data_IF_508662108183
#
_entry.id   IF_508662108183
#
_cell.length_a   1.000
_cell.length_b   1.000
_cell.length_c   1.000
_cell.angle_alpha   90.00
_cell.angle_beta   90.00
_cell.angle_gamma   90.00
#
_symmetry.space_group_name_H-M   'P 1'
#
loop_
_entity.id
_entity.type
_entity.pdbx_description
1 polymer ?
#
# COMPACT_ATOMS: atom_id res chain seq x y z
N UNK A 1 16.95 -8.31 -6.78
CA UNK A 1 16.39 -8.45 -5.85
C UNK A 1 14.50 -9.14 -6.00
N UNK A 2 14.04 -9.71 -4.89
CA UNK A 2 12.54 -10.09 -5.18
C UNK A 2 11.71 -8.77 -5.92
N UNK A 3 11.14 -9.12 -6.59
CA UNK A 3 10.27 -8.21 -7.61
C UNK A 3 9.28 -7.61 -5.93
N UNK A 4 9.06 -8.55 -5.34
CA UNK A 4 7.70 -8.33 -4.17
C UNK A 4 9.09 -6.63 -3.50
N UNK A 5 10.28 -6.64 -3.07
CA UNK A 5 10.70 -6.17 -2.60
C UNK A 5 11.04 -4.74 -3.35
N UNK A 6 10.97 -4.80 -4.40
CA UNK A 6 11.13 -3.75 -5.62
C UNK A 6 9.60 -2.82 -5.81
N UNK A 7 8.77 -4.05 -5.38
CA UNK A 7 7.82 -3.42 -5.56
C UNK A 7 6.77 -2.85 -4.17
N UNK A 8 7.54 -2.95 -3.22
CA UNK A 8 6.94 -2.72 -1.94
C UNK A 8 8.10 -1.57 -1.58
N UNK A 9 8.93 -0.90 -2.12
CA UNK A 9 10.01 -0.02 -2.39
C UNK A 9 9.15 0.68 -2.56
N UNK A 10 7.97 0.83 -3.67
CA UNK A 10 7.19 2.59 -4.43
C UNK A 10 6.97 2.89 -3.22
N UNK A 11 7.25 4.30 -2.90
CA UNK A 11 6.01 5.11 -2.18
C UNK A 11 5.03 5.60 -2.77
N UNK A 12 4.05 5.12 -2.00
CA UNK A 12 2.32 5.31 -2.93
C UNK A 12 1.69 6.07 -2.11
N UNK A 13 2.13 7.24 -1.33
CA UNK A 13 1.64 7.56 0.23
C UNK A 13 0.88 9.15 -0.42
N UNK A 14 0.98 9.78 -2.00
CA UNK A 14 0.29 10.75 -2.53
C UNK A 14 -0.46 9.89 -3.25
N UNK A 15 -0.51 8.96 -3.41
CA UNK A 15 -1.92 8.26 -4.07
C UNK A 15 -2.68 7.14 -2.87
N UNK A 16 -2.56 7.64 -2.04
CA UNK A 16 -3.58 7.13 -0.79
C UNK A 16 -4.62 7.86 -0.57
N UNK A 17 -5.90 7.60 -0.28
CA UNK A 17 -7.27 8.29 -0.11
C UNK A 17 -8.06 6.98 1.19
N UNK A 18 -7.73 8.26 2.45
CA UNK A 18 -8.41 8.34 3.40
C UNK A 18 -10.21 7.89 3.59
N UNK A 19 -10.60 7.46 4.36
CA UNK A 19 -11.79 7.18 4.33
C UNK A 19 -12.07 6.51 5.59
N UNK A 20 -13.20 7.75 6.79
CA UNK A 20 -12.74 7.53 7.84
C UNK A 20 -11.44 6.67 8.53
N UNK A 21 -11.21 6.17 9.30
CA UNK A 21 -9.91 5.00 9.54
C UNK A 21 -9.02 4.78 9.02
N UNK A 22 -10.04 4.57 7.48
CA UNK A 22 -8.82 3.25 6.32
C UNK A 22 -8.28 3.75 5.43
N UNK A 23 -7.27 3.56 4.92
CA UNK A 23 -6.27 3.75 3.67
C UNK A 23 -6.62 3.23 2.44
N UNK A 24 -6.72 3.89 1.50
CA UNK A 24 -7.11 3.23 0.20
C UNK A 24 -6.18 3.47 -1.10
N UNK A 25 -5.54 2.94 -1.49
CA UNK A 25 -4.66 3.09 -2.73
C UNK A 25 -5.44 3.46 -4.01
N UNK A 26 -5.55 4.60 -4.34
CA UNK A 26 -6.17 4.68 -5.77
C UNK A 26 -5.50 3.12 -7.08
N UNK A 27 -7.05 2.84 -7.35
CA UNK A 27 -7.14 1.70 -7.98
C UNK A 27 -6.47 2.24 -9.37
N UNK A 28 -6.26 3.11 -9.87
CA UNK A 28 -6.10 3.72 -11.14
C UNK A 28 -4.48 3.58 -10.96
N UNK A 29 -3.97 4.37 -10.14
CA UNK A 29 -2.24 4.41 -9.85
C UNK A 29 -1.87 2.67 -9.27
N UNK A 30 -2.32 1.82 -8.49
CA UNK A 30 -2.20 0.56 -8.60
C UNK A 30 -1.47 0.06 -9.60
N UNK A 31 -3.07 0.12 -10.98
CA UNK A 31 -3.01 -1.04 -11.93
C UNK A 31 -2.22 -0.35 -12.75
N UNK A 32 -1.72 1.06 -13.06
CA UNK A 32 -0.71 2.17 -13.89
C UNK A 32 0.39 1.58 -13.50
N UNK A 33 0.62 1.37 -12.24
CA UNK A 33 1.95 0.93 -11.55
C UNK A 33 2.43 -0.46 -11.84
N UNK A 34 1.33 -1.22 -11.76
CA UNK A 34 1.74 -2.90 -11.96
C UNK A 34 2.15 -3.03 -13.24
N UNK A 35 1.28 -2.60 -14.14
CA UNK A 35 1.50 -2.56 -15.40
C UNK A 35 2.99 -2.08 -15.73
N UNK A 36 3.29 -1.21 -15.17
CA UNK A 36 4.71 -0.49 -15.99
C UNK A 36 5.99 -1.35 -15.05
N UNK A 37 5.42 -2.16 -14.30
CA UNK A 37 6.85 -2.88 -13.63
C UNK A 37 6.52 -4.01 -14.57
N UNK A 38 5.36 -4.82 -14.91
CA UNK A 38 5.11 -6.40 -15.49
C UNK A 38 3.95 -5.93 -16.61
N UNK A 39 4.06 -6.24 -17.63
CA UNK A 39 3.45 -5.45 -18.66
C UNK A 39 2.30 -6.77 -19.35
N UNK A 40 2.89 -8.22 -18.59
CA UNK A 40 2.17 -9.18 -18.75
C UNK A 40 0.97 -9.68 -17.77
N UNK A 41 0.95 -8.69 -16.90
CA UNK A 41 0.08 -8.88 -15.54
C UNK A 41 -1.35 -8.39 -16.32
N UNK A 42 -1.92 -9.38 -15.41
CA UNK A 42 -3.69 -10.00 -15.94
C UNK A 42 -4.18 -10.36 -14.50
N UNK A 43 -5.22 -9.75 -14.69
CA UNK A 43 -6.46 -10.08 -13.25
C UNK A 43 -7.80 -10.84 -13.50
N UNK A 44 -8.34 -11.89 -12.93
CA UNK A 44 -9.85 -12.25 -13.09
C UNK A 44 -10.45 -12.08 -11.94
N UNK A 45 -11.63 -11.90 -11.80
CA UNK A 45 -12.71 -12.28 -10.87
C UNK A 45 -13.28 -13.44 -11.36
N UNK A 46 -13.82 -13.89 -9.95
CA UNK A 46 -14.55 -15.24 -9.62
C UNK A 46 -15.85 -14.97 -9.13
N UNK A 47 -16.83 -15.57 -9.57
CA UNK A 47 -18.21 -15.62 -9.89
C UNK A 47 -18.09 -14.87 -8.42
N UNK A 48 -18.80 -14.09 -7.54
CA UNK A 48 -18.65 -13.69 -5.93
C UNK A 48 -20.00 -15.22 -5.67
N UNK A 49 -19.59 -14.83 -4.34
CA UNK A 49 -19.79 -16.04 -3.15
C UNK A 49 -21.01 -15.33 -1.75
N UNK A 50 -22.34 -16.05 -2.53
CA UNK A 50 -23.32 -15.51 -1.49
C UNK A 50 -23.53 -15.88 -0.16
N UNK A 51 -23.33 -15.76 0.89
CA UNK A 51 -23.26 -16.28 2.22
C UNK A 51 -24.99 -16.82 2.80
N UNK A 52 -24.79 -17.16 3.58
CA UNK A 52 -26.81 -18.23 3.72
C UNK A 52 -27.29 -16.50 4.57
N UNK A 53 -27.02 -15.29 4.92
CA UNK A 53 -27.50 -14.22 5.40
C UNK A 53 -28.05 -13.16 3.94
N UNK A 54 -27.30 -13.28 2.87
CA UNK A 54 -27.36 -12.68 2.16
C UNK A 54 -25.91 -11.80 1.96
N UNK A 55 -25.40 -11.91 3.08
CA UNK A 55 -23.77 -10.87 1.93
C UNK A 55 -22.83 -11.77 1.24
N UNK A 56 -21.90 -11.03 0.44
CA UNK A 56 -21.62 -11.27 -0.64
C UNK A 56 -19.93 -11.22 -0.03
N UNK A 57 -18.69 -11.99 -0.26
CA UNK A 57 -17.48 -12.32 -0.85
C UNK A 57 -17.31 -12.03 -2.36
N UNK A 58 -16.34 -11.33 -2.67
CA UNK A 58 -16.00 -11.24 -3.55
C UNK A 58 -14.19 -11.40 -4.18
N UNK A 59 -14.05 -12.46 -5.01
CA UNK A 59 -12.78 -12.58 -5.03
C UNK A 59 -11.72 -11.87 -6.58
N UNK A 60 -10.83 -11.75 -6.32
CA UNK A 60 -9.86 -11.17 -7.56
C UNK A 60 -8.54 -11.76 -7.33
N UNK A 61 -7.93 -12.59 -8.63
CA UNK A 61 -6.81 -13.21 -8.87
C UNK A 61 -5.72 -12.42 -9.64
N UNK A 62 -4.94 -11.72 -9.20
CA UNK A 62 -4.15 -10.64 -9.94
C UNK A 62 -2.58 -11.95 -10.07
N UNK A 63 -2.64 -11.96 -11.54
CA UNK A 63 -1.05 -12.78 -11.73
C UNK A 63 -0.52 -11.96 -12.34
N UNK A 64 1.18 -11.39 -11.69
CA UNK A 64 2.19 -10.80 -11.83
C UNK A 64 3.08 -11.40 -12.42
N UNK A 65 4.41 -11.35 -12.16
CA UNK A 65 5.72 -11.90 -12.71
C UNK A 65 5.72 -13.25 -12.57
N UNK A 66 4.31 -14.21 -13.46
CA UNK A 66 4.39 -15.50 -13.35
C UNK A 66 3.75 -16.19 -12.34
N UNK A 67 3.39 -15.10 -11.50
CA UNK A 67 3.12 -15.28 -9.63
C UNK A 67 1.12 -15.04 -9.77
N UNK A 68 0.29 -16.23 -9.54
CA UNK A 68 -0.91 -15.77 -9.17
C UNK A 68 -0.83 -15.88 -7.75
N UNK A 69 -1.64 -14.46 -7.44
CA UNK A 69 -1.74 -13.71 -5.65
C UNK A 69 -3.61 -13.39 -5.79
N UNK A 70 -4.59 -14.03 -4.78
CA UNK A 70 -6.19 -14.34 -4.70
C UNK A 70 -6.57 -13.62 -3.80
N UNK A 71 -6.83 -11.93 -3.73
CA UNK A 71 -7.34 -11.64 -2.70
C UNK A 71 -9.09 -12.43 -2.46
N UNK A 72 -9.63 -11.77 -1.32
CA UNK A 72 -10.67 -12.06 -1.14
C UNK A 72 -11.27 -10.79 -0.06
N UNK A 73 -12.83 -10.16 -0.83
CA UNK A 73 -13.12 -8.80 0.06
C UNK A 73 -14.87 -9.44 0.22
N UNK A 74 -15.20 -9.02 1.32
CA UNK A 74 -16.49 -9.04 2.09
C UNK A 74 -17.14 -7.36 1.07
N UNK A 75 -18.30 -7.81 0.24
CA UNK A 75 -19.03 -6.41 0.12
C UNK A 75 -19.77 -5.67 1.13
N UNK A 76 -19.01 -4.37 1.61
CA UNK A 76 -19.37 -3.73 2.74
C UNK A 76 -19.68 -1.99 2.85
N UNK A 77 -20.64 -1.74 3.45
CA UNK A 77 -20.46 -0.30 3.25
C UNK A 77 -19.66 0.53 3.53
N UNK A 78 -19.83 2.11 3.95
CA UNK A 78 -18.90 3.15 4.23
C UNK A 78 -18.65 2.66 5.93
N UNK A 79 -19.34 2.15 6.42
CA UNK A 79 -18.90 1.56 8.08
C UNK A 79 -18.19 0.13 7.92
N UNK A 80 -18.14 -0.58 7.22
CA UNK A 80 -17.53 -1.80 6.72
C UNK A 80 -18.48 -2.89 7.78
N UNK A 81 -19.53 -2.48 7.81
CA UNK A 81 -20.52 -3.75 7.84
C UNK A 81 -20.61 -4.05 6.18
N UNK A 82 -21.03 -5.36 6.30
CA UNK A 82 -21.70 -6.32 5.31
C UNK A 82 -22.93 -5.85 4.78
N UNK A 83 -23.01 -5.55 3.82
CA UNK A 83 -24.66 -5.45 3.16
C UNK A 83 -24.92 -6.67 2.80
N UNK A 84 -26.63 -6.90 3.15
CA UNK A 84 -27.32 -8.24 2.73
C UNK A 84 -27.59 -7.89 1.46
N UNK A 85 -27.71 -8.67 -0.16
CA UNK A 85 -28.04 -8.09 -0.88
C UNK A 85 -27.90 -6.99 -1.64
N UNK A 86 -26.14 -7.14 -2.01
CA UNK A 86 -25.27 -5.92 -2.17
C UNK A 86 -26.38 -5.26 -3.69
N UNK A 87 -26.24 -4.82 -4.47
CA UNK A 87 -26.66 -3.97 -5.42
C UNK A 87 -25.51 -3.83 -6.28
N UNK A 88 -25.21 -3.70 -7.95
CA UNK A 88 -24.41 -3.86 -8.49
C UNK A 88 -23.51 -2.83 -8.37
N UNK A 89 -23.51 -1.19 -8.03
CA UNK A 89 -22.77 -0.64 -7.09
C UNK A 89 -21.44 -1.00 -6.55
N UNK A 90 -22.26 -1.61 -5.02
CA UNK A 90 -21.77 -1.88 -4.09
C UNK A 90 -20.96 -3.47 -4.32
N UNK A 91 -20.97 -4.17 -5.44
CA UNK A 91 -20.47 -5.12 -5.96
C UNK A 91 -19.11 -4.45 -6.80
N UNK A 92 -19.44 -3.49 -7.89
CA UNK A 92 -18.33 -2.69 -8.38
C UNK A 92 -17.44 -2.33 -7.83
N UNK A 93 -17.98 -2.03 -6.20
CA UNK A 93 -17.17 -1.29 -5.81
C UNK A 93 -15.70 -2.10 -4.52
N UNK A 94 -16.51 -3.42 -4.36
CA UNK A 94 -15.72 -3.98 -3.41
C UNK A 94 -14.86 -5.13 -4.61
N UNK A 95 -15.14 -5.01 -5.73
CA UNK A 95 -14.36 -5.68 -7.06
C UNK A 95 -13.31 -4.66 -7.09
N UNK A 96 -13.73 -3.43 -7.47
CA UNK A 96 -12.27 -2.82 -7.42
C UNK A 96 -11.27 -2.76 -6.30
N UNK A 97 -12.17 -2.55 -5.22
CA UNK A 97 -11.04 -2.79 -3.39
C UNK A 97 -10.42 -3.93 -3.45
N UNK A 98 -11.23 -5.02 -4.27
CA UNK A 98 -10.11 -6.29 -4.45
C UNK A 98 -9.23 -6.36 -5.02
N UNK A 99 -9.33 -5.80 -6.03
CA UNK A 99 -8.21 -5.70 -7.15
C UNK A 99 -6.90 -4.72 -6.50
N UNK A 100 -7.26 -3.95 -6.20
CA UNK A 100 -5.91 -2.98 -5.29
C UNK A 100 -5.38 -4.25 -4.04
N UNK A 101 -5.82 -5.07 -3.17
CA UNK A 101 -5.78 -5.89 -2.62
C UNK A 101 -4.74 -6.82 -3.18
N UNK A 102 -5.47 -7.61 -4.33
CA UNK A 102 -4.50 -8.49 -4.93
C UNK A 102 -3.30 -8.30 -5.63
N UNK A 103 -3.32 -6.66 -5.85
CA UNK A 103 -2.06 -6.21 -6.34
C UNK A 103 -1.17 -5.93 -5.32
N UNK A 104 -1.44 -5.26 -4.44
CA UNK A 104 -0.97 -5.33 -2.87
C UNK A 104 -0.06 -6.41 -2.43
N UNK A 105 -0.67 -7.48 -2.53
CA UNK A 105 -0.16 -9.01 -2.05
C UNK A 105 1.27 -8.98 -2.90
N UNK A 106 1.78 -8.40 -4.49
CA UNK A 106 2.71 -8.56 -5.07
C UNK A 106 4.20 -7.51 -4.13
N UNK A 107 3.07 -6.72 -3.21
CA UNK A 107 3.82 -5.68 -2.69
C UNK A 107 3.90 -4.31 -3.06
N UNK A 108 2.96 -3.80 -3.68
CA UNK A 108 2.46 -2.67 -4.10
C UNK A 108 1.96 -1.81 -3.16
N UNK A 109 2.35 -1.26 -2.22
CA UNK A 109 1.68 -0.54 -1.17
C UNK A 109 0.91 -1.08 -0.54
N UNK A 110 1.61 -2.10 -0.13
CA UNK A 110 1.24 -3.29 1.30
C UNK A 110 1.25 -2.20 2.60
N UNK A 111 2.42 -1.63 2.74
CA UNK A 111 2.49 -1.25 3.81
C UNK A 111 1.34 -0.02 4.66
N UNK A 112 0.71 0.34 3.70
CA UNK A 112 -0.31 1.41 3.99
C UNK A 112 -1.60 0.71 4.54
N UNK A 113 -2.00 -0.53 4.25
CA UNK A 113 -2.83 -1.67 4.50
C UNK A 113 -2.60 -1.82 6.17
N UNK A 114 -1.24 -1.27 6.68
CA UNK A 114 -1.04 -1.95 8.19
C UNK A 114 -0.17 -0.25 9.08
N UNK A 115 -1.27 0.41 8.09
CA UNK A 115 -1.35 1.75 8.50
C UNK A 115 0.29 2.45 8.62
N UNK A 116 0.77 2.19 8.19
CA UNK A 116 2.36 3.00 7.75
C UNK A 116 2.26 3.83 7.13
N UNK A 117 3.23 4.93 6.86
CA UNK A 117 3.21 5.93 5.88
C UNK A 117 3.97 5.96 5.08
N UNK A 118 5.37 4.97 4.62
CA UNK A 118 6.37 4.69 3.61
C UNK A 118 6.53 3.45 3.83
N UNK A 119 7.51 2.92 3.21
CA UNK A 119 7.77 1.50 2.90
C UNK A 119 9.03 1.23 4.15
N UNK A 120 9.21 0.39 4.79
CA UNK A 120 9.60 -0.19 6.08
C UNK A 120 10.65 0.00 5.69
N UNK A 121 11.88 0.10 4.53
CA UNK A 121 12.61 -0.36 4.07
C UNK A 121 13.76 1.10 3.89
N UNK A 122 12.97 1.79 3.45
CA UNK A 122 13.00 3.06 2.98
C UNK A 122 13.54 4.11 3.91
N UNK A 123 13.10 4.73 4.91
CA UNK A 123 13.05 5.77 5.88
C UNK A 123 14.30 6.44 6.03
N UNK A 124 15.40 5.11 6.42
CA UNK A 124 16.78 5.37 7.00
C UNK A 124 17.71 5.46 5.43
N UNK A 125 17.49 5.07 4.02
CA UNK A 125 17.64 5.14 3.09
C UNK A 125 17.14 6.73 2.41
N UNK A 126 16.28 7.01 3.14
CA UNK A 126 15.40 8.55 2.27
C UNK A 126 16.25 9.96 3.15
N UNK A 127 16.24 9.40 4.23
CA UNK A 127 16.85 10.51 5.22
C UNK A 127 18.56 10.43 4.72
N UNK A 128 18.86 9.61 4.78
CA UNK A 128 20.51 9.08 4.12
C UNK A 128 20.60 9.91 2.87
N UNK A 129 19.36 9.71 1.41
CA UNK A 129 19.82 10.61 0.37
C UNK A 129 19.29 12.12 0.47
N UNK A 130 18.35 12.59 1.32
CA UNK A 130 18.66 13.98 1.69
C UNK A 130 19.16 14.65 2.69
N UNK A 131 20.61 14.26 3.47
CA UNK A 131 21.61 14.41 3.69
C UNK A 131 22.95 14.88 2.72
N UNK A 132 22.50 13.76 1.82
CA UNK A 132 23.31 13.78 0.77
C UNK A 132 23.34 14.71 -0.28
N UNK A 133 22.01 15.05 -0.61
CA UNK A 133 21.62 15.94 -1.86
C UNK A 133 21.71 17.45 -1.60
N UNK A 134 20.82 17.81 0.52
CA UNK A 134 20.09 18.70 0.63
C UNK A 134 20.43 19.35 1.52
N UNK A 135 21.41 18.40 2.62
CA UNK A 135 22.00 18.76 4.03
C UNK A 135 21.61 18.25 5.17
N UNK A 136 22.01 18.79 5.99
CA UNK A 136 21.63 18.44 7.54
C UNK A 136 20.33 18.83 8.22
N UNK A 137 19.81 20.39 7.06
CA UNK A 137 18.55 20.93 7.80
C UNK A 137 17.34 20.33 7.29
N UNK A 138 17.51 19.71 6.26
CA UNK A 138 16.51 19.25 5.69
C UNK A 138 16.21 18.14 6.14
N UNK A 139 17.75 16.96 6.32
CA UNK A 139 17.48 15.82 7.00
C UNK A 139 16.67 15.80 8.57
N UNK A 140 17.07 16.89 9.07
CA UNK A 140 16.33 17.54 10.43
C UNK A 140 14.80 17.43 9.89
N UNK A 141 14.72 18.34 9.54
CA UNK A 141 13.48 18.97 9.16
C UNK A 141 12.14 17.23 8.65
N UNK A 142 12.67 16.38 7.83
CA UNK A 142 12.18 14.89 7.50
C UNK A 142 12.22 14.57 8.75
N UNK A 143 13.04 13.92 9.27
CA UNK A 143 13.56 13.45 11.05
C UNK A 143 12.01 13.47 11.75
N UNK A 144 11.68 15.22 12.11
CA UNK A 144 10.96 15.40 12.81
C UNK A 144 9.63 15.60 12.26
N UNK A 145 9.09 14.70 10.87
CA UNK A 145 8.32 14.73 10.00
C UNK A 145 7.62 13.25 10.43
N UNK A 146 8.34 12.36 11.04
CA UNK A 146 7.80 10.67 11.09
C UNK A 146 7.12 10.97 12.31
N UNK A 147 5.86 9.96 11.72
CA UNK A 147 4.64 9.65 12.93
C UNK A 147 5.35 8.33 13.57
N UNK A 148 5.63 7.44 12.96
CA UNK A 148 6.01 6.41 13.35
C UNK A 148 7.16 5.98 14.31
N UNK A 149 6.67 5.59 15.60
CA UNK A 149 8.31 5.15 16.41
C UNK A 149 9.36 4.59 15.94
N UNK A 150 8.40 3.26 15.36
CA UNK A 150 9.64 2.25 14.84
C UNK A 150 10.64 3.46 13.99
N UNK A 151 9.92 4.11 12.53
CA UNK A 151 11.10 4.43 11.92
C UNK A 151 11.72 5.57 12.67
N UNK A 152 11.69 6.68 13.52
CA UNK A 152 12.65 7.56 14.61
C UNK A 152 13.44 6.34 14.76
N UNK A 153 13.34 5.28 15.77
CA UNK A 153 13.87 4.89 16.05
C UNK A 153 15.17 3.74 15.28
N UNK A 154 14.38 3.44 14.26
CA UNK A 154 15.68 2.96 13.01
C UNK A 154 16.57 4.30 12.55
N UNK A 155 15.89 5.38 12.69
CA UNK A 155 16.96 6.49 11.98
C UNK A 155 17.73 7.29 13.25
N UNK A 156 17.74 6.87 14.39
CA UNK A 156 17.97 7.73 15.66
C UNK A 156 19.46 7.76 15.79
N UNK A 157 20.08 6.56 15.66
CA UNK A 157 21.81 6.27 15.35
C UNK A 157 22.22 7.17 14.58
N UNK A 158 21.83 7.15 12.56
CA UNK A 158 22.34 7.80 11.78
C UNK A 158 22.20 9.62 12.28
N UNK A 159 21.21 10.08 12.60
CA UNK A 159 20.62 11.13 12.93
C UNK A 159 21.53 11.76 13.74
N UNK A 160 22.00 10.63 15.14
CA UNK A 160 22.33 11.21 15.88
C UNK A 160 24.24 11.33 15.60
N UNK A 161 24.82 10.69 14.26
CA UNK A 161 26.12 10.88 14.31
C UNK A 161 26.04 11.71 13.27
N UNK A 162 25.12 12.05 12.11
CA UNK A 162 25.25 13.19 11.06
C UNK A 162 24.83 14.62 11.63
N UNK A 163 24.25 14.91 13.19
CA UNK A 163 23.87 15.97 13.78
C UNK A 163 25.55 16.50 14.13
N UNK A 164 26.41 15.31 15.33
CA UNK A 164 27.48 15.51 15.80
C UNK A 164 28.93 16.02 14.45
N UNK A 165 29.16 15.39 13.24
CA UNK A 165 29.64 15.67 12.50
C UNK A 165 29.66 17.10 11.52
N UNK A 166 28.45 17.73 11.92
CA UNK A 166 27.59 18.91 11.50
C UNK A 166 27.69 20.22 12.75
N UNK A 167 28.22 20.21 13.66
CA UNK A 167 28.74 20.96 14.87
C UNK A 167 29.86 21.31 14.62
#
# INVERSE_FOLDING_TARGET
MSKFKELSAIDVNEHKKKKGRFNYLSWVFAVKTLLEQDPDSNWEYKEPLTLPDGSMLVFCTVTAFKKPMTCQLAVTDFNNKAIKSPNCDDLSNAMMRCLVKAIALHGLGLYIYANEDLPPHDVLEHIKNIYADEGITNARNYYTTLKSENDKKLCEDYMIKIIAENK
#
